data_IF_783743620733
#
_entry.id   IF_783743620733
#
_cell.length_a   1.000
_cell.length_b   1.000
_cell.length_c   1.000
_cell.angle_alpha   90.00
_cell.angle_beta   90.00
_cell.angle_gamma   90.00
#
_symmetry.space_group_name_H-M   'P 1'
#
loop_
_entity.id
_entity.type
_entity.pdbx_description
1 polymer ?
#
# COMPACT_ATOMS: atom_id res chain seq x y z
N UNK A 1 6.26 28.07 5.32
CA UNK A 1 7.93 27.57 4.87
C UNK A 1 9.01 27.70 6.19
N UNK A 2 9.67 26.72 6.00
CA UNK A 2 10.82 26.10 6.61
C UNK A 2 11.84 26.52 6.36
N UNK A 3 13.16 27.69 6.91
CA UNK A 3 14.05 28.13 6.31
C UNK A 3 15.46 27.45 6.18
N UNK A 4 15.26 26.30 7.36
CA UNK A 4 16.14 25.61 7.64
C UNK A 4 16.72 25.00 6.89
N UNK A 5 15.92 24.24 6.02
CA UNK A 5 15.70 23.33 4.66
C UNK A 5 16.91 24.34 4.00
N UNK A 6 17.66 25.41 3.53
CA UNK A 6 17.48 26.06 2.39
C UNK A 6 19.09 26.12 2.03
N UNK A 7 19.88 25.88 3.67
CA UNK A 7 21.06 25.51 3.02
C UNK A 7 21.50 24.41 1.91
N UNK A 8 20.95 23.15 2.97
CA UNK A 8 20.86 21.53 2.60
C UNK A 8 20.07 21.54 0.86
N UNK A 9 19.17 22.57 0.48
CA UNK A 9 18.71 22.26 -0.88
C UNK A 9 19.70 23.31 -1.66
N UNK A 10 20.42 23.98 -0.76
CA UNK A 10 21.35 24.72 -2.19
C UNK A 10 22.73 24.09 -2.43
N UNK A 11 22.99 23.11 -0.86
CA UNK A 11 24.01 21.94 -1.31
C UNK A 11 23.93 21.02 -2.77
N UNK A 12 22.38 20.69 -2.36
CA UNK A 12 22.44 19.16 -3.58
C UNK A 12 22.21 19.77 -4.34
N UNK A 13 21.49 20.97 -4.91
CA UNK A 13 21.07 21.41 -6.15
C UNK A 13 22.47 21.97 -7.07
N UNK A 14 23.25 22.28 -6.15
CA UNK A 14 25.24 22.69 -6.72
C UNK A 14 25.97 21.07 -7.04
N UNK A 15 25.63 19.80 -6.11
CA UNK A 15 26.02 19.04 -6.44
C UNK A 15 25.56 18.23 -7.65
N UNK A 16 24.17 18.29 -8.25
CA UNK A 16 23.16 17.65 -9.07
C UNK A 16 24.08 18.88 -10.31
N UNK A 17 23.97 20.11 -10.39
CA UNK A 17 24.66 21.03 -11.84
C UNK A 17 26.20 20.54 -11.78
N UNK A 18 27.08 19.97 -10.74
CA UNK A 18 28.37 19.52 -11.27
C UNK A 18 28.36 18.29 -11.44
N UNK A 19 27.47 16.94 -11.60
CA UNK A 19 27.13 15.78 -11.63
C UNK A 19 27.95 15.14 -12.66
N UNK A 20 27.37 15.68 -13.67
CA UNK A 20 28.17 15.50 -15.30
C UNK A 20 29.43 15.97 -15.46
N UNK A 21 29.99 16.98 -15.18
CA UNK A 21 31.23 17.46 -15.03
C UNK A 21 32.07 16.12 -14.40
N UNK A 22 31.88 15.92 -13.49
CA UNK A 22 32.27 14.86 -12.34
C UNK A 22 32.25 12.76 -12.80
N UNK A 23 31.53 13.27 -13.51
CA UNK A 23 30.71 11.53 -13.77
C UNK A 23 30.84 11.14 -15.32
N UNK A 24 31.06 9.95 -15.68
CA UNK A 24 30.78 9.24 -16.85
C UNK A 24 29.51 9.50 -17.40
N UNK A 25 29.15 9.67 -18.24
CA UNK A 25 27.08 9.45 -18.37
C UNK A 25 27.12 7.92 -19.08
N UNK A 26 26.49 7.22 -17.86
CA UNK A 26 26.00 5.62 -18.03
C UNK A 26 24.91 5.67 -17.39
N UNK A 27 24.31 4.30 -18.03
CA UNK A 27 22.67 4.62 -17.25
C UNK A 27 22.85 4.20 -15.75
N UNK A 28 23.62 3.64 -15.04
CA UNK A 28 23.87 3.84 -13.12
C UNK A 28 23.89 5.45 -13.35
N UNK A 29 24.87 6.11 -13.99
CA UNK A 29 25.09 7.50 -12.94
C UNK A 29 23.74 8.54 -13.47
N UNK A 30 22.87 7.84 -14.41
CA UNK A 30 21.56 7.93 -14.99
C UNK A 30 20.51 8.25 -13.35
N UNK A 31 20.48 7.11 -12.91
CA UNK A 31 20.08 6.47 -11.90
C UNK A 31 20.12 6.96 -10.46
N UNK A 32 21.70 7.40 -10.37
CA UNK A 32 22.17 8.05 -9.24
C UNK A 32 21.39 9.39 -9.19
N UNK A 33 21.52 9.92 -10.74
CA UNK A 33 20.85 11.52 -10.67
C UNK A 33 19.42 11.03 -10.02
N UNK A 34 18.89 10.61 -10.82
CA UNK A 34 17.21 10.78 -11.03
C UNK A 34 17.05 10.44 -9.65
N UNK A 35 17.84 9.63 -8.53
CA UNK A 35 17.88 9.45 -7.01
C UNK A 35 17.99 10.78 -6.38
N UNK A 36 18.93 11.53 -6.39
CA UNK A 36 19.31 12.82 -6.01
C UNK A 36 18.53 14.05 -6.27
N UNK A 37 17.69 14.10 -7.78
CA UNK A 37 16.92 15.21 -8.00
C UNK A 37 15.82 14.52 -7.41
N UNK A 38 15.00 13.22 -6.89
CA UNK A 38 14.20 13.08 -6.02
C UNK A 38 14.59 13.65 -4.79
N UNK A 39 15.61 13.36 -4.49
CA UNK A 39 16.07 13.91 -2.75
C UNK A 39 15.94 15.10 -2.76
N UNK A 40 15.98 15.93 -3.98
CA UNK A 40 16.10 17.53 -4.39
C UNK A 40 14.58 18.08 -4.07
N UNK A 41 13.76 17.81 -4.42
CA UNK A 41 12.41 17.65 -4.80
C UNK A 41 11.49 17.44 -3.49
N UNK A 42 12.33 16.29 -2.62
CA UNK A 42 11.45 16.03 -1.57
C UNK A 42 12.00 17.34 -0.45
N UNK A 43 13.09 17.81 -0.58
CA UNK A 43 13.89 18.33 0.36
C UNK A 43 13.14 20.07 0.05
N UNK A 44 12.63 20.25 -1.08
CA UNK A 44 12.13 21.67 -1.15
C UNK A 44 10.47 21.87 -0.93
N UNK A 45 9.91 19.61 -0.88
CA UNK A 45 8.16 19.90 -0.30
C UNK A 45 8.58 19.93 1.13
N UNK A 46 9.64 19.50 1.81
CA UNK A 46 9.96 20.16 3.21
C UNK A 46 9.62 21.41 3.88
N UNK A 47 10.89 21.95 2.52
CA UNK A 47 10.49 23.60 2.94
C UNK A 47 9.33 23.79 2.71
N UNK A 48 8.73 23.38 2.38
CA UNK A 48 7.19 23.98 2.01
C UNK A 48 5.84 23.65 2.82
N UNK A 49 6.39 22.61 3.87
CA UNK A 49 5.51 22.16 4.75
C UNK A 49 4.70 21.44 4.06
N UNK A 50 4.93 20.51 2.88
CA UNK A 50 4.50 19.66 2.05
C UNK A 50 4.68 18.35 1.96
N UNK A 51 5.39 17.96 3.13
CA UNK A 51 5.87 16.55 3.42
C UNK A 51 4.59 15.89 2.99
N UNK A 52 4.33 14.92 2.86
CA UNK A 52 2.97 14.14 3.02
C UNK A 52 3.55 13.89 4.84
N UNK A 53 2.48 13.70 5.31
CA UNK A 53 3.05 13.14 7.05
C UNK A 53 2.84 11.62 6.51
N UNK A 54 4.48 11.54 7.26
CA UNK A 54 4.85 9.85 6.94
C UNK A 54 4.36 9.30 8.35
N UNK A 55 3.99 8.19 8.06
CA UNK A 55 3.66 6.74 8.93
C UNK A 55 4.89 6.88 9.32
N UNK A 56 4.80 6.41 10.99
CA UNK A 56 6.30 5.57 11.92
C UNK A 56 6.02 4.21 11.94
N UNK A 57 5.44 4.05 11.00
CA UNK A 57 4.90 2.22 11.37
C UNK A 57 6.14 1.04 10.32
N UNK A 58 6.98 0.67 11.15
CA UNK A 58 8.09 -0.14 10.52
C UNK A 58 7.57 -1.34 9.84
N UNK A 59 6.09 -1.66 10.35
CA UNK A 59 5.43 -2.76 9.40
C UNK A 59 5.26 -2.67 8.04
N UNK A 60 4.74 -1.02 7.83
CA UNK A 60 4.46 -0.23 6.38
C UNK A 60 5.15 0.45 6.15
N UNK A 61 6.64 0.64 5.74
CA UNK A 61 7.11 2.07 5.45
C UNK A 61 6.81 2.37 4.29
N UNK A 62 6.48 3.68 4.59
CA UNK A 62 5.61 4.98 3.44
C UNK A 62 4.25 4.50 3.28
N UNK A 63 3.12 3.76 3.81
CA UNK A 63 2.05 3.19 4.01
C UNK A 63 1.37 4.82 4.08
N UNK A 64 -0.11 4.25 3.90
CA UNK A 64 -0.71 5.64 3.60
C UNK A 64 -1.01 5.59 5.25
N UNK A 65 -1.25 7.21 5.28
CA UNK A 65 -1.03 7.86 6.89
C UNK A 65 -2.35 7.84 7.29
N UNK A 66 -2.79 7.70 8.55
CA UNK A 66 -4.16 8.12 9.11
C UNK A 66 -3.79 8.86 10.32
N UNK A 67 -4.14 10.18 10.79
CA UNK A 67 -4.15 11.07 11.75
C UNK A 67 -4.69 10.48 13.29
N UNK A 68 -5.43 9.32 12.95
CA UNK A 68 -6.27 9.00 14.02
C UNK A 68 -5.46 7.98 14.56
N UNK A 69 -4.27 7.17 13.95
CA UNK A 69 -3.63 5.88 14.48
C UNK A 69 -2.41 6.31 15.31
N UNK A 70 -2.17 5.86 16.04
CA UNK A 70 -1.24 5.94 17.42
C UNK A 70 0.09 6.01 16.58
N UNK A 71 0.45 5.02 15.01
CA UNK A 71 1.76 5.30 14.28
C UNK A 71 1.72 5.84 13.41
N UNK A 72 0.07 6.45 12.88
CA UNK A 72 0.11 7.23 11.59
C UNK A 72 -0.39 6.12 10.39
N UNK A 73 0.24 4.87 10.82
CA UNK A 73 -0.24 4.12 9.73
C UNK A 73 -1.80 3.55 9.37
N UNK A 74 -1.97 4.04 8.42
CA UNK A 74 -3.74 3.58 7.95
C UNK A 74 -4.00 1.80 8.10
N UNK A 75 -3.34 1.25 7.78
CA UNK A 75 -3.20 -0.16 7.92
C UNK A 75 -2.72 -0.35 9.25
N UNK A 76 -2.26 -0.23 10.08
CA UNK A 76 -2.49 -0.58 11.62
C UNK A 76 -3.18 -0.25 11.98
N UNK A 77 -4.00 1.10 11.83
CA UNK A 77 -5.16 1.80 12.52
C UNK A 77 -6.56 0.98 12.03
N UNK A 78 -6.54 1.05 10.74
CA UNK A 78 -7.92 -0.47 10.37
C UNK A 78 -7.74 -1.34 11.34
N UNK A 79 -6.63 -2.12 10.97
CA UNK A 79 -6.49 -3.65 11.76
C UNK A 79 -6.81 -3.88 13.48
N UNK A 80 -6.43 -2.30 13.75
CA UNK A 80 -6.46 -2.20 15.28
C UNK A 80 -8.31 -1.81 15.61
N UNK A 81 -8.79 -1.13 14.73
CA UNK A 81 -10.18 -0.07 15.16
C UNK A 81 -11.11 -1.66 14.66
N UNK A 82 -10.94 -2.23 13.50
CA UNK A 82 -11.24 -3.49 13.14
C UNK A 82 -10.43 -4.96 13.43
N UNK A 83 -10.76 -5.05 14.67
CA UNK A 83 -10.47 -6.29 15.56
C UNK A 83 -11.09 -7.95 14.33
N UNK A 84 -10.73 -8.62 13.79
CA UNK A 84 -11.08 -9.44 13.15
C UNK A 84 -11.81 -10.11 14.57
N UNK A 85 -13.87 -10.29 13.82
CA UNK A 85 -14.68 -10.92 14.77
C UNK A 85 -13.96 -12.27 15.23
N UNK A 86 -13.46 -12.96 16.18
CA UNK A 86 -13.62 -14.03 16.84
C UNK A 86 -14.06 -14.99 15.80
N UNK A 87 -13.94 -16.04 15.65
CA UNK A 87 -14.94 -17.53 15.10
C UNK A 87 -15.35 -17.96 16.57
N UNK A 88 -16.48 -18.07 16.18
CA UNK A 88 -17.05 -18.98 17.20
C UNK A 88 -16.08 -20.56 17.35
N UNK A 89 -15.74 -20.57 18.61
CA UNK A 89 -14.58 -21.73 18.88
C UNK A 89 -15.84 -22.78 18.44
N UNK A 90 -15.39 -24.18 18.18
CA UNK A 90 -15.57 -25.28 17.45
C UNK A 90 -16.61 -25.24 16.12
N UNK A 91 -16.51 -23.90 15.04
CA UNK A 91 -17.21 -23.89 14.33
C UNK A 91 -16.09 -24.15 12.84
N UNK A 92 -16.12 -24.81 12.00
CA UNK A 92 -15.32 -25.30 10.72
C UNK A 92 -16.54 -24.10 9.21
N UNK A 93 -15.59 -23.30 9.02
CA UNK A 93 -15.96 -22.40 8.37
C UNK A 93 -16.40 -23.35 6.72
N UNK A 94 -15.93 -23.84 6.67
CA UNK A 94 -16.18 -24.85 5.38
C UNK A 94 -17.79 -25.32 5.31
N UNK A 95 -17.60 -25.82 6.51
CA UNK A 95 -19.32 -26.38 7.02
C UNK A 95 -20.42 -25.37 6.66
N UNK A 96 -20.05 -23.89 7.18
CA UNK A 96 -20.86 -23.01 7.29
C UNK A 96 -21.41 -22.82 6.14
N UNK A 97 -20.01 -22.63 5.41
CA UNK A 97 -20.56 -21.94 3.57
C UNK A 97 -21.14 -23.39 3.00
N UNK A 98 -20.70 -24.90 3.17
CA UNK A 98 -21.78 -25.57 2.82
C UNK A 98 -23.39 -25.21 3.19
N UNK A 99 -23.31 -25.70 4.20
CA UNK A 99 -24.89 -25.15 4.98
C UNK A 99 -25.52 -23.78 4.03
N UNK A 100 -24.92 -22.44 3.98
CA UNK A 100 -25.36 -21.82 3.27
C UNK A 100 -25.78 -21.91 1.99
N UNK A 101 -25.12 -22.72 0.80
CA UNK A 101 -25.54 -23.40 -0.42
C UNK A 101 -26.48 -24.17 -0.16
N UNK A 102 -26.58 -24.90 0.87
CA UNK A 102 -27.62 -25.92 1.00
C UNK A 102 -29.31 -25.90 1.26
N UNK A 103 -29.14 -25.03 2.56
CA UNK A 103 -30.10 -24.70 3.12
C UNK A 103 -30.41 -22.99 2.94
N UNK A 104 -29.69 -22.24 2.71
CA UNK A 104 -29.78 -20.70 2.29
C UNK A 104 -29.34 -20.04 3.51
N UNK A 105 -28.89 -18.61 3.72
CA UNK A 105 -28.27 -17.94 4.55
C UNK A 105 -29.05 -18.14 5.73
N UNK A 106 -30.47 -17.50 6.47
CA UNK A 106 -31.28 -17.72 7.19
C UNK A 106 -31.24 -19.24 7.91
N UNK A 107 -31.02 -20.01 7.45
CA UNK A 107 -31.21 -20.87 8.05
C UNK A 107 -29.83 -21.81 8.53
N UNK A 108 -28.53 -21.12 7.62
CA UNK A 108 -27.63 -21.32 8.61
C UNK A 108 -27.15 -20.56 9.62
N UNK A 109 -27.46 -19.21 9.36
CA UNK A 109 -27.73 -17.83 10.69
C UNK A 109 -28.07 -19.01 11.75
N UNK A 110 -29.08 -19.17 11.42
CA UNK A 110 -30.01 -19.77 12.70
C UNK A 110 -28.93 -20.96 13.69
N UNK A 111 -28.31 -21.96 13.06
CA UNK A 111 -27.60 -23.15 13.09
C UNK A 111 -26.38 -22.92 13.43
N UNK A 112 -25.50 -21.54 12.92
CA UNK A 112 -24.16 -21.44 13.54
C UNK A 112 -23.56 -20.00 13.86
N UNK A 113 -24.86 -19.36 13.58
CA UNK A 113 -25.21 -18.11 14.44
C UNK A 113 -24.22 -16.72 13.37
N UNK A 114 -25.30 -15.54 13.07
CA UNK A 114 -24.84 -14.86 11.76
C UNK A 114 -23.07 -14.11 11.58
N UNK A 115 -22.34 -14.19 12.86
CA UNK A 115 -21.21 -14.37 12.82
C UNK A 115 -20.22 -14.66 12.15
N UNK A 116 -20.44 -16.49 12.53
CA UNK A 116 -19.76 -17.50 11.90
C UNK A 116 -20.12 -17.09 10.38
N UNK A 117 -21.41 -17.23 10.01
CA UNK A 117 -21.73 -17.02 8.33
C UNK A 117 -21.54 -16.01 7.78
N UNK A 118 -21.27 -14.82 8.31
CA UNK A 118 -20.56 -13.56 7.69
C UNK A 118 -19.34 -13.75 7.48
N UNK A 119 -18.53 -14.32 8.59
CA UNK A 119 -17.55 -14.59 8.50
C UNK A 119 -16.93 -15.56 7.25
N UNK A 120 -17.22 -17.02 7.21
CA UNK A 120 -17.24 -17.73 6.52
C UNK A 120 -17.69 -16.97 4.79
N UNK A 121 -18.16 -16.18 4.43
CA UNK A 121 -18.76 -15.47 3.42
C UNK A 121 -17.51 -14.87 2.89
N UNK A 122 -16.85 -13.73 4.11
CA UNK A 122 -15.81 -13.00 3.46
C UNK A 122 -14.49 -13.94 3.28
N UNK A 123 -14.28 -14.85 4.06
CA UNK A 123 -13.14 -15.58 3.55
C UNK A 123 -13.66 -16.22 2.44
N UNK A 124 -14.61 -17.07 2.17
CA UNK A 124 -15.14 -17.42 0.91
C UNK A 124 -14.93 -16.82 -0.50
N UNK A 125 -15.22 -15.69 -0.56
CA UNK A 125 -15.17 -14.40 -1.43
C UNK A 125 -13.86 -14.12 -1.92
N UNK A 126 -12.64 -14.10 -0.73
CA UNK A 126 -11.23 -13.94 -1.05
C UNK A 126 -10.44 -14.93 -2.05
N UNK A 127 -11.08 -15.67 -1.79
CA UNK A 127 -10.15 -17.12 -2.38
C UNK A 127 -10.65 -17.30 -4.08
N UNK A 128 -12.05 -16.57 -4.31
CA UNK A 128 -12.58 -16.90 -5.56
C UNK A 128 -12.02 -15.54 -6.79
N UNK A 129 -10.64 -15.03 -6.27
CA UNK A 129 -10.26 -13.85 -7.48
C UNK A 129 -9.79 -15.05 -8.41
N UNK A 130 -10.76 -14.96 -9.74
CA UNK A 130 -10.37 -15.41 -10.88
C UNK A 130 -8.92 -15.36 -11.34
N UNK A 131 -8.14 -15.59 -11.95
CA UNK A 131 -6.66 -14.68 -12.25
C UNK A 131 -7.10 -14.02 -12.98
N UNK A 132 -6.50 -12.74 -12.94
CA UNK A 132 -6.37 -11.60 -14.14
C UNK A 132 -5.77 -12.26 -15.15
N UNK A 133 -6.84 -12.41 -16.44
CA UNK A 133 -5.81 -12.98 -17.33
C UNK A 133 -5.43 -11.63 -18.08
N UNK A 134 -3.86 -12.03 -18.23
CA UNK A 134 -3.05 -10.75 -18.75
C UNK A 134 -3.10 -10.62 -19.66
N UNK A 135 -3.62 -9.48 -20.53
CA UNK A 135 -4.25 -9.31 -21.79
C UNK A 135 -2.75 -9.13 -22.44
N UNK A 136 -2.58 -9.74 -23.49
CA UNK A 136 -1.27 -9.78 -24.49
C UNK A 136 -1.51 -8.27 -24.84
N UNK A 137 -0.21 -8.01 -24.22
CA UNK A 137 0.79 -6.81 -25.23
C UNK A 137 0.64 -6.89 -26.72
N UNK A 138 -0.42 -6.09 -27.02
CA UNK A 138 -0.46 -5.81 -29.00
C UNK A 138 1.07 -5.17 -29.29
N UNK A 139 2.10 -5.85 -29.30
CA UNK A 139 3.45 -5.19 -29.92
C UNK A 139 2.90 -4.63 -31.38
N UNK A 140 3.08 -3.06 -31.32
CA UNK A 140 3.23 -2.16 -32.61
C UNK A 140 3.56 -2.89 -33.82
N UNK A 141 2.84 -3.34 -34.65
CA UNK A 141 2.97 -3.83 -36.21
C UNK A 141 3.64 -1.98 -37.05
N UNK A 142 4.76 -1.49 -36.86
CA UNK A 142 4.89 -0.91 -37.83
C UNK A 142 6.67 -1.29 -38.33
N UNK A 143 6.32 -2.17 -39.70
CA UNK A 143 7.26 -1.85 -41.11
C UNK A 143 6.83 -2.47 -42.18
N UNK A 144 6.10 -1.64 -43.38
CA UNK A 144 7.03 -1.40 -44.41
C UNK A 144 5.67 -1.05 -45.32
#
# INVERSE_FOLDING_TARGET
MNPDFLPEIGRVLRDIAAYTARNEITDQTLADLADELERAVHLVRSAQGKTPPANRCSRHPGGPVDPTADNGCLLCGAAQRRPASPIPEGVELGEVLRAVADDGHDAAAARYGAQAVARALAIGTRHSSKPRTRRPDTEGEATR
#
